data_IF_003016775588
#
_entry.id   IF_003016775588
#
_cell.length_a   1.000
_cell.length_b   1.000
_cell.length_c   1.000
_cell.angle_alpha   90.00
_cell.angle_beta   90.00
_cell.angle_gamma   90.00
#
_symmetry.space_group_name_H-M   'P 1'
#
loop_
_entity.id
_entity.type
_entity.pdbx_description
1 polymer ?
#
# COMPACT_ATOMS: atom_id res chain seq x y z
N UNK A 1 -15.50 -12.73 0.14
CA UNK A 1 -15.32 -12.65 -1.64
C UNK A 1 -13.67 -12.25 -1.94
N UNK A 2 -12.85 -12.41 -1.84
CA UNK A 2 -11.35 -12.13 -2.62
C UNK A 2 -11.34 -11.55 -3.06
N UNK A 3 -11.05 -10.02 -2.97
CA UNK A 3 -11.08 -9.36 -4.40
C UNK A 3 -9.62 -9.66 -5.24
N UNK A 4 -10.15 -10.45 -6.02
CA UNK A 4 -9.19 -10.92 -7.10
C UNK A 4 -8.07 -10.06 -7.39
N UNK A 5 -7.06 -9.85 -6.89
CA UNK A 5 -5.66 -8.93 -7.66
C UNK A 5 -5.56 -8.98 -9.33
N UNK A 6 -5.53 -8.45 -9.78
CA UNK A 6 -5.86 -8.36 -11.21
C UNK A 6 -4.42 -9.04 -11.86
N UNK A 7 -3.91 -10.29 -12.86
CA UNK A 7 -2.80 -10.42 -12.80
C UNK A 7 -1.94 -9.79 -13.68
N UNK A 8 -1.97 -8.65 -14.40
CA UNK A 8 -1.20 -7.77 -14.27
C UNK A 8 -0.32 -6.73 -13.17
N UNK A 9 -1.26 -6.30 -12.27
CA UNK A 9 -0.58 -6.41 -11.21
C UNK A 9 0.27 -6.63 -10.21
N UNK A 10 -0.38 -8.38 -10.80
CA UNK A 10 0.13 -9.35 -9.56
C UNK A 10 1.77 -9.46 -10.37
N UNK A 11 1.26 -9.93 -11.43
CA UNK A 11 2.96 -10.06 -12.30
C UNK A 11 4.06 -8.97 -12.34
N UNK A 12 3.71 -7.93 -12.23
CA UNK A 12 4.38 -6.53 -12.17
C UNK A 12 5.24 -6.62 -10.86
N UNK A 13 3.85 -6.54 -9.54
CA UNK A 13 4.66 -6.42 -8.68
C UNK A 13 5.83 -7.69 -8.11
N UNK A 14 5.17 -8.96 -8.76
CA UNK A 14 6.23 -9.93 -8.44
C UNK A 14 7.22 -9.81 -8.56
N UNK A 15 7.61 -9.50 -9.65
CA UNK A 15 9.59 -8.92 -10.32
C UNK A 15 9.97 -7.11 -9.45
N UNK A 16 9.06 -6.43 -9.19
CA UNK A 16 9.41 -5.45 -8.66
C UNK A 16 9.88 -5.93 -6.96
N UNK A 17 9.25 -6.63 -6.39
CA UNK A 17 9.77 -6.92 -5.00
C UNK A 17 11.00 -7.78 -5.23
N UNK A 18 11.12 -9.16 -6.59
CA UNK A 18 12.06 -10.03 -6.47
C UNK A 18 13.55 -9.11 -7.06
N UNK A 19 13.52 -8.01 -7.58
CA UNK A 19 14.59 -6.96 -8.17
C UNK A 19 14.91 -7.87 -9.93
N UNK A 20 13.61 -8.64 -10.23
CA UNK A 20 13.42 -9.14 -11.58
C UNK A 20 13.38 -8.08 -13.44
N UNK A 21 13.59 -8.55 -14.10
CA UNK A 21 13.36 -7.68 -15.16
C UNK A 21 12.53 -9.05 -15.51
N UNK A 22 12.01 -8.95 -17.00
CA UNK A 22 10.93 -9.56 -17.39
C UNK A 22 11.66 -10.79 -17.88
N UNK A 23 13.03 -10.71 -18.56
CA UNK A 23 13.41 -12.00 -18.55
C UNK A 23 13.55 -12.73 -17.77
N UNK A 24 14.01 -12.17 -16.77
CA UNK A 24 15.01 -13.10 -15.56
C UNK A 24 13.57 -13.53 -14.89
N UNK A 25 12.48 -13.36 -14.73
CA UNK A 25 11.29 -13.36 -14.41
C UNK A 25 10.56 -14.77 -15.30
N UNK A 26 10.89 -15.07 -16.53
CA UNK A 26 10.69 -15.34 -17.86
C UNK A 26 11.82 -17.16 -17.80
N UNK A 27 12.48 -16.69 -17.27
CA UNK A 27 13.75 -17.86 -17.59
C UNK A 27 13.29 -18.53 -16.05
N UNK A 28 12.72 -17.90 -14.91
CA UNK A 28 12.72 -18.82 -13.65
C UNK A 28 11.31 -19.32 -13.30
N UNK A 29 10.36 -19.38 -14.36
CA UNK A 29 8.90 -19.69 -14.48
C UNK A 29 9.16 -20.50 -15.82
N UNK A 30 10.23 -20.94 -16.71
CA UNK A 30 10.20 -21.72 -17.93
C UNK A 30 9.60 -21.48 -18.74
N UNK A 31 9.25 -20.01 -18.90
CA UNK A 31 8.35 -19.33 -19.92
C UNK A 31 9.62 -18.25 -21.10
N UNK A 32 8.66 -17.91 -22.60
CA UNK A 32 9.03 -17.00 -22.88
C UNK A 32 8.95 -15.69 -22.19
N UNK A 33 9.94 -14.51 -22.63
CA UNK A 33 9.73 -13.26 -21.96
C UNK A 33 8.53 -12.71 -22.71
N UNK A 34 8.12 -12.83 -23.96
CA UNK A 34 7.17 -12.17 -24.28
C UNK A 34 5.76 -12.79 -23.71
N UNK A 35 5.60 -14.16 -22.88
CA UNK A 35 4.41 -14.40 -22.54
C UNK A 35 4.43 -13.45 -20.86
N UNK A 36 5.55 -13.41 -20.20
CA UNK A 36 5.61 -12.69 -18.83
C UNK A 36 4.69 -11.11 -19.71
N UNK A 37 5.14 -10.44 -20.84
CA UNK A 37 5.08 -9.35 -21.27
C UNK A 37 3.51 -8.99 -21.20
N UNK A 38 3.16 -10.25 -22.26
CA UNK A 38 1.15 -10.07 -22.02
C UNK A 38 0.85 -10.24 -21.10
N UNK A 39 0.91 -11.42 -19.94
CA UNK A 39 0.55 -10.83 -18.86
C UNK A 39 0.43 -9.60 -17.79
N UNK A 40 1.14 -8.80 -18.11
CA UNK A 40 1.75 -7.33 -17.53
C UNK A 40 0.51 -6.82 -17.86
N UNK A 41 0.56 -6.55 -19.61
CA UNK A 41 -0.20 -5.85 -20.24
C UNK A 41 -1.82 -6.54 -20.12
N UNK A 42 -2.12 -7.30 -19.70
CA UNK A 42 -3.27 -8.37 -19.28
C UNK A 42 -3.79 -9.00 -20.95
N UNK A 43 -3.19 -8.79 -21.69
CA UNK A 43 -3.89 -9.48 -23.17
C UNK A 43 -3.42 -11.13 -23.20
N UNK A 44 -3.06 -11.62 -22.07
CA UNK A 44 -3.33 -12.90 -21.62
C UNK A 44 -3.23 -13.43 -20.41
N UNK A 45 -3.99 -13.98 -19.81
CA UNK A 45 -3.80 -14.76 -18.23
C UNK A 45 -3.06 -16.14 -18.32
N UNK A 46 -2.31 -16.29 -17.49
CA UNK A 46 -1.95 -17.34 -17.10
C UNK A 46 -2.89 -18.63 -17.17
N UNK A 47 -2.13 -19.44 -17.16
CA UNK A 47 -3.45 -21.19 -17.04
C UNK A 47 -3.02 -21.39 -15.10
N UNK A 48 -3.88 -22.58 -14.95
CA UNK A 48 -3.99 -22.46 -13.62
C UNK A 48 -2.80 -22.87 -12.97
N UNK A 49 -1.95 -24.08 -13.80
CA UNK A 49 -0.89 -24.54 -13.37
C UNK A 49 0.27 -22.72 -12.55
N UNK A 50 0.43 -22.19 -13.75
CA UNK A 50 1.34 -20.75 -13.28
C UNK A 50 0.54 -20.08 -12.43
N UNK A 51 -0.45 -20.11 -12.74
CA UNK A 51 -1.18 -19.10 -11.31
C UNK A 51 -1.05 -19.46 -10.20
N UNK A 52 -1.07 -20.64 -9.83
CA UNK A 52 -0.86 -21.50 -8.51
C UNK A 52 0.37 -20.78 -8.08
N UNK A 53 1.74 -21.30 -9.25
CA UNK A 53 3.08 -20.98 -9.10
C UNK A 53 3.80 -19.48 -8.76
N UNK A 54 3.23 -18.30 -9.55
CA UNK A 54 2.70 -16.99 -9.36
C UNK A 54 2.69 -16.92 -7.77
N UNK A 55 1.45 -17.36 -7.65
CA UNK A 55 0.91 -16.72 -6.16
C UNK A 55 1.70 -18.06 -5.08
N UNK A 56 2.64 -18.55 -5.26
CA UNK A 56 3.41 -19.59 -4.20
C UNK A 56 4.84 -18.40 -4.33
N UNK A 57 5.34 -18.07 -5.20
CA UNK A 57 6.14 -17.25 -5.51
C UNK A 57 6.09 -15.96 -4.73
N UNK A 58 5.02 -15.24 -4.61
CA UNK A 58 4.42 -14.36 -3.43
C UNK A 58 4.46 -14.54 -2.78
N UNK A 59 3.46 -15.76 -2.19
CA UNK A 59 3.96 -15.83 -0.92
C UNK A 59 5.35 -16.11 0.07
N UNK A 60 6.11 -16.22 -0.46
CA UNK A 60 7.52 -16.22 -0.53
C UNK A 60 8.18 -14.93 0.03
N UNK A 61 7.59 -13.87 -0.79
CA UNK A 61 8.14 -12.56 -1.05
C UNK A 61 6.97 -11.43 0.09
N UNK A 62 6.53 -11.92 0.84
CA UNK A 62 5.55 -11.63 1.53
C UNK A 62 6.00 -11.76 3.03
N UNK A 63 6.23 -10.08 3.53
CA UNK A 63 6.67 -9.68 4.91
C UNK A 63 5.24 -10.14 5.35
N UNK A 64 5.72 -11.32 6.32
CA UNK A 64 4.68 -11.56 7.78
C UNK A 64 5.07 -9.92 8.51
N UNK A 65 3.62 -9.68 8.72
CA UNK A 65 3.11 -8.78 9.55
C UNK A 65 3.68 -9.12 10.78
N UNK A 66 4.34 -8.69 11.71
CA UNK A 66 4.48 -8.51 13.19
C UNK A 66 3.41 -7.62 13.43
N UNK A 67 2.58 -7.72 13.84
CA UNK A 67 1.43 -6.91 14.78
C UNK A 67 1.98 -6.55 16.02
N UNK A 68 2.79 -7.44 16.80
CA UNK A 68 3.24 -7.16 18.01
C UNK A 68 4.43 -6.08 17.60
N UNK A 69 5.31 -6.09 17.27
CA UNK A 69 6.58 -5.36 16.43
C UNK A 69 5.41 -4.09 15.81
N UNK A 70 4.84 -3.87 15.26
CA UNK A 70 3.91 -2.55 15.21
C UNK A 70 3.24 -1.95 16.01
N UNK A 71 2.69 -2.72 16.71
CA UNK A 71 2.14 -2.54 18.16
C UNK A 71 3.16 -1.91 18.90
N UNK A 72 4.30 -2.46 18.99
CA UNK A 72 5.25 -1.47 19.89
C UNK A 72 6.48 -0.88 19.50
N UNK A 73 5.91 -0.19 18.06
CA UNK A 73 6.91 0.51 18.00
C UNK A 73 6.62 1.82 17.93
N UNK A 74 7.61 3.15 18.83
CA UNK A 74 7.25 4.38 19.53
C UNK A 74 6.99 5.43 17.94
N UNK A 75 6.97 4.43 16.72
CA UNK A 75 7.42 5.32 15.05
C UNK A 75 5.69 5.14 14.94
N UNK A 76 4.94 6.30 14.17
CA UNK A 76 3.70 6.45 13.92
C UNK A 76 3.63 5.42 12.42
N UNK A 77 3.12 4.46 12.96
CA UNK A 77 2.65 3.43 11.56
C UNK A 77 1.38 3.09 11.74
N UNK A 78 0.62 2.89 10.52
CA UNK A 78 -0.62 2.50 10.41
C UNK A 78 -0.27 1.57 9.20
N UNK A 79 -1.20 0.33 9.62
CA UNK A 79 -1.57 -0.84 8.63
C UNK A 79 -3.03 -1.17 8.17
N UNK A 80 -3.19 -0.82 7.08
CA UNK A 80 -5.23 -0.34 6.49
C UNK A 80 -4.77 -1.40 5.38
N UNK A 81 -5.87 -1.34 4.87
CA UNK A 81 -6.40 -2.56 3.85
C UNK A 81 -5.90 -1.10 2.44
N UNK A 82 -5.64 -1.99 1.06
CA UNK A 82 -5.86 -1.35 -0.44
C UNK A 82 -6.81 -1.62 -0.68
N UNK A 83 -7.47 -0.59 -1.44
CA UNK A 83 -8.80 0.17 -1.76
C UNK A 83 -9.96 0.36 -0.47
N UNK A 84 -9.23 0.24 0.58
CA UNK A 84 -10.26 0.50 1.61
C UNK A 84 -9.18 1.68 2.50
N UNK A 85 -8.41 2.76 2.42
CA UNK A 85 -7.54 2.87 3.49
C UNK A 85 -7.82 3.49 4.88
N UNK A 86 -9.35 3.44 4.67
CA UNK A 86 -10.68 3.79 5.79
C UNK A 86 -10.48 2.90 7.22
N UNK A 87 -10.06 1.29 6.31
CA UNK A 87 -9.82 0.33 7.40
C UNK A 87 -8.65 -0.57 8.06
N UNK A 88 -8.33 -0.39 9.02
CA UNK A 88 -6.74 -0.36 10.00
C UNK A 88 -6.58 -1.80 10.27
N UNK A 89 -5.82 -2.40 9.77
CA UNK A 89 -5.09 -3.80 10.34
C UNK A 89 -4.64 -3.79 11.73
N UNK A 90 -3.52 -2.65 12.23
CA UNK A 90 -3.37 -2.64 13.36
C UNK A 90 -2.43 -1.39 13.14
N UNK A 91 -2.08 -0.11 14.35
CA UNK A 91 -1.69 0.40 14.67
C UNK A 91 -0.79 0.73 15.52
N UNK A 92 0.33 1.43 15.47
CA UNK A 92 1.76 1.37 16.59
C UNK A 92 0.80 2.05 17.59
N UNK A 93 1.64 1.56 18.65
CA UNK A 93 1.31 2.48 20.55
C UNK A 93 1.18 4.09 19.84
N UNK A 94 2.21 4.65 19.03
CA UNK A 94 2.19 6.48 19.40
C UNK A 94 0.83 6.66 18.65
N UNK A 95 0.36 5.98 17.65
CA UNK A 95 -0.88 6.23 17.08
C UNK A 95 -2.23 5.91 17.69
N UNK A 96 -2.51 4.63 18.85
CA UNK A 96 -3.29 4.18 19.25
C UNK A 96 -3.27 5.39 20.45
N UNK A 97 -2.32 6.05 21.03
CA UNK A 97 -1.91 7.09 22.54
C UNK A 97 -3.13 8.00 21.99
N UNK A 98 -3.12 9.05 20.85
CA UNK A 98 -3.44 10.13 20.13
C UNK A 98 -5.16 9.90 19.93
N UNK A 99 -5.29 8.33 19.70
CA UNK A 99 -6.89 8.35 20.07
C UNK A 99 -7.49 7.73 21.46
N UNK A 100 -6.74 7.85 22.53
CA UNK A 100 -6.35 7.26 23.66
C UNK A 100 -7.13 5.63 23.99
N UNK A 101 -6.76 4.72 22.98
CA UNK A 101 -7.26 3.79 22.96
C UNK A 101 -5.85 3.11 22.72
N UNK A 102 -5.97 1.41 23.45
CA UNK A 102 -4.67 0.26 23.19
C UNK A 102 -4.75 0.13 21.94
N UNK A 103 -3.50 -0.43 21.43
CA UNK A 103 -3.39 -0.73 20.42
C UNK A 103 -4.09 -2.18 20.07
N UNK A 104 -4.53 -3.10 21.21
CA UNK A 104 -5.61 -3.78 20.99
C UNK A 104 -6.86 -3.42 20.39
N UNK A 105 -7.64 -2.40 20.57
CA UNK A 105 -8.52 -1.98 20.28
C UNK A 105 -8.44 -1.11 18.61
N UNK A 106 -7.49 -0.94 18.63
CA UNK A 106 -7.16 -0.51 17.16
C UNK A 106 -7.04 -1.16 16.67
N UNK A 107 -7.41 -2.66 16.56
CA UNK A 107 -7.02 -3.76 15.07
C UNK A 107 -8.68 -3.91 14.85
N UNK A 108 -8.19 -4.08 13.58
CA UNK A 108 -9.46 -4.48 12.43
C UNK A 108 -10.51 -3.56 12.75
N UNK A 109 -10.35 -1.77 12.57
CA UNK A 109 -11.19 -1.29 12.89
C UNK A 109 -11.18 -0.01 11.73
N UNK A 110 -12.55 0.25 11.66
CA UNK A 110 -12.83 1.49 10.53
C UNK A 110 -12.24 3.12 11.10
N UNK A 111 -11.41 3.91 10.82
CA UNK A 111 -10.49 4.57 10.97
C UNK A 111 -11.17 6.02 10.84
N UNK A 112 -12.59 5.78 9.84
CA UNK A 112 -13.34 7.58 8.97
C UNK A 112 -13.85 7.72 10.60
N UNK A 113 -14.82 7.12 11.54
CA UNK A 113 -15.60 8.14 12.42
C UNK A 113 -14.12 8.59 13.44
N UNK A 114 -13.24 8.14 13.73
CA UNK A 114 -12.11 8.81 14.64
C UNK A 114 -11.45 9.43 14.01
N UNK A 115 -11.02 9.47 12.69
CA UNK A 115 -10.48 10.44 12.38
C UNK A 115 -10.54 12.60 11.56
N UNK A 116 -9.71 12.97 11.94
CA UNK A 116 -9.91 14.30 11.88
C UNK A 116 -10.61 14.65 10.13
N UNK A 117 -11.01 15.75 10.07
CA UNK A 117 -11.45 15.82 9.12
C UNK A 117 -10.45 15.98 7.72
N UNK A 118 -9.27 16.11 8.17
CA UNK A 118 -8.38 16.25 6.99
C UNK A 118 -7.41 15.08 6.95
N UNK A 119 -7.49 13.85 7.46
CA UNK A 119 -7.48 12.65 7.45
C UNK A 119 -8.39 11.92 6.24
N UNK A 120 -9.66 12.59 6.85
CA UNK A 120 -10.89 11.62 5.84
C UNK A 120 -10.62 11.89 4.81
N UNK A 121 -10.13 13.62 4.24
CA UNK A 121 -9.82 13.83 3.18
C UNK A 121 -9.33 13.56 2.54
N UNK A 122 -8.10 13.00 2.85
CA UNK A 122 -6.87 12.12 2.66
C UNK A 122 -7.43 10.88 2.33
N UNK A 123 -8.13 9.84 3.25
CA UNK A 123 -8.53 8.78 2.82
C UNK A 123 -9.59 8.62 1.27
N UNK A 124 -10.30 9.65 1.66
CA UNK A 124 -11.42 9.45 0.48
C UNK A 124 -10.86 9.41 -0.92
N UNK A 125 -9.87 10.74 -0.77
CA UNK A 125 -8.86 10.96 -2.18
C UNK A 125 -7.63 9.89 -2.68
N UNK A 126 -7.71 8.93 -1.53
CA UNK A 126 -6.92 7.96 -1.84
C UNK A 126 -7.72 6.80 -2.09
N UNK A 127 -8.70 6.98 -1.64
CA UNK A 127 -9.90 5.53 -2.07
C UNK A 127 -10.83 5.56 -3.56
N UNK A 128 -10.81 7.29 -3.96
CA UNK A 128 -10.60 7.47 -5.29
C UNK A 128 -9.54 7.48 -6.47
N UNK A 129 -8.44 7.25 -6.06
CA UNK A 129 -7.37 7.15 -7.34
C UNK A 129 -7.51 5.70 -7.65
N UNK A 130 -7.38 5.55 -9.01
CA UNK A 130 -7.52 4.44 -9.66
C UNK A 130 -6.67 3.37 -9.36
N UNK A 131 -5.30 3.70 -9.44
CA UNK A 131 -4.05 2.90 -9.07
C UNK A 131 -4.36 2.00 -7.86
N UNK A 132 -4.82 2.87 -6.77
CA UNK A 132 -4.86 2.59 -5.64
C UNK A 132 -5.52 1.11 -4.95
N UNK A 133 -7.11 1.50 -6.15
CA UNK A 133 -8.20 0.43 -6.21
C UNK A 133 -7.78 -0.71 -6.54
N UNK A 134 -7.03 -0.26 -8.18
CA UNK A 134 -6.32 -1.65 -8.70
C UNK A 134 -5.66 -2.55 -7.85
N UNK A 135 -4.63 -2.05 -7.15
CA UNK A 135 -3.54 -2.40 -6.11
C UNK A 135 -2.46 -1.85 -7.22
N UNK A 136 -2.25 -1.50 -8.16
CA UNK A 136 -1.10 -1.06 -9.05
C UNK A 136 -0.39 0.19 -8.44
N UNK A 137 -0.13 0.24 -7.60
CA UNK A 137 -0.17 1.22 -6.48
C UNK A 137 1.75 1.12 -5.99
N UNK A 138 2.68 1.02 -6.45
CA UNK A 138 4.26 1.03 -5.70
C UNK A 138 4.83 1.53 -4.50
N UNK A 139 4.21 2.79 -3.85
CA UNK A 139 4.15 4.14 -2.98
C UNK A 139 3.19 4.65 -3.24
N UNK A 140 3.02 5.95 -1.91
CA UNK A 140 2.11 6.86 -1.96
C UNK A 140 2.81 7.69 -0.79
N UNK A 141 2.46 9.15 -0.77
CA UNK A 141 3.13 10.38 -0.22
C UNK A 141 1.90 10.90 0.17
N UNK A 142 1.76 11.18 1.57
CA UNK A 142 0.71 12.60 1.49
C UNK A 142 1.54 13.44 2.39
N UNK A 143 1.43 15.15 2.40
CA UNK A 143 1.65 15.98 3.33
C UNK A 143 0.39 16.46 3.52
N UNK A 144 -0.08 16.76 4.68
CA UNK A 144 -1.02 17.12 5.18
C UNK A 144 -0.82 18.42 6.93
N UNK A 145 -2.05 19.06 6.32
CA UNK A 145 -2.00 20.36 7.53
C UNK A 145 -2.82 19.45 9.17
N UNK A 146 -2.47 19.13 10.41
CA UNK A 146 -3.51 18.92 11.12
C UNK A 146 -4.06 20.22 11.53
N UNK A 147 -5.22 19.79 11.87
CA UNK A 147 -6.13 20.58 13.03
C UNK A 147 -5.29 21.53 14.21
N UNK A 148 -4.58 21.13 14.91
CA UNK A 148 -3.40 22.13 15.48
C UNK A 148 -2.87 22.95 15.06
N UNK A 149 -2.79 22.98 13.45
CA UNK A 149 -1.78 24.15 12.49
C UNK A 149 -0.85 23.49 12.28
N UNK A 150 -0.39 22.04 12.96
CA UNK A 150 1.80 21.21 12.62
C UNK A 150 1.14 20.55 11.12
N UNK A 151 2.17 20.12 10.90
CA UNK A 151 2.21 19.27 9.72
C UNK A 151 2.93 17.86 9.95
N UNK A 152 1.92 17.23 9.38
CA UNK A 152 2.72 16.03 9.41
C UNK A 152 2.75 15.40 7.80
N UNK A 153 4.01 14.22 7.40
CA UNK A 153 3.75 13.25 6.63
C UNK A 153 3.92 12.11 6.63
N UNK A 154 3.00 11.65 5.48
CA UNK A 154 3.03 9.73 5.79
C UNK A 154 3.40 9.28 4.11
N UNK A 155 4.16 8.12 4.56
CA UNK A 155 4.52 7.43 3.60
C UNK A 155 4.07 6.11 3.45
N UNK A 156 3.89 5.84 2.29
CA UNK A 156 3.54 4.10 2.65
C UNK A 156 3.86 3.33 1.02
N UNK A 157 4.06 2.22 1.36
CA UNK A 157 3.55 1.03 0.36
C UNK A 157 2.90 0.03 -0.04
N UNK A 158 2.20 -0.83 -0.42
CA UNK A 158 1.80 -2.14 -0.39
C UNK A 158 2.46 -2.77 0.30
N UNK A 159 2.18 -4.13 1.25
CA UNK A 159 2.69 -5.27 1.87
C UNK A 159 2.59 -6.57 1.40
N UNK A 160 3.65 -7.08 0.32
CA UNK A 160 3.43 -8.07 -0.46
C UNK A 160 2.20 -8.13 -1.19
N UNK A 161 0.82 -9.27 -0.93
CA UNK A 161 0.05 -9.34 -1.59
C UNK A 161 -1.32 -9.69 -0.85
N UNK A 162 -1.01 -9.42 0.42
CA UNK A 162 -2.06 -8.98 1.81
C UNK A 162 -2.94 -8.56 1.71
N UNK A 163 -2.97 -7.62 0.56
CA UNK A 163 -4.14 -6.21 0.41
C UNK A 163 -4.28 -5.72 1.15
N UNK A 164 -2.82 -5.45 2.06
CA UNK A 164 -2.19 -4.81 3.11
C UNK A 164 -1.44 -3.51 2.35
N UNK A 165 -1.60 -1.99 3.32
CA UNK A 165 -0.38 -1.14 2.73
C UNK A 165 0.31 -1.03 4.27
N UNK A 166 1.23 -0.30 4.70
CA UNK A 166 1.98 0.21 5.57
C UNK A 166 2.36 1.76 5.60
N UNK A 167 1.77 2.25 6.45
CA UNK A 167 2.10 4.12 6.52
C UNK A 167 2.83 4.36 7.48
N UNK A 168 3.98 4.83 7.67
CA UNK A 168 4.96 5.51 8.43
C UNK A 168 4.99 7.46 8.44
N UNK A 169 4.32 7.69 9.39
CA UNK A 169 4.67 9.17 9.35
C UNK A 169 5.25 10.06 10.37
N UNK A 170 5.63 11.14 10.58
CA UNK A 170 5.89 12.09 11.52
C UNK A 170 5.64 13.58 10.94
N UNK A 171 5.61 14.43 11.94
CA UNK A 171 5.63 16.17 11.87
C UNK A 171 6.82 16.53 11.29
N UNK A 172 6.52 17.32 10.58
CA UNK A 172 7.41 17.94 9.69
C UNK A 172 7.55 19.85 9.28
N UNK A 173 8.19 20.38 8.66
CA UNK A 173 8.16 21.68 8.66
C UNK A 173 7.14 22.07 7.91
N UNK A 174 6.57 23.09 7.54
CA UNK A 174 5.78 23.35 6.64
C UNK A 174 6.36 23.04 5.03
N UNK A 175 5.09 23.18 4.32
CA UNK A 175 6.15 23.43 2.70
C UNK A 175 5.77 24.86 2.20
N UNK A 176 6.91 25.06 1.52
CA UNK A 176 7.42 26.47 1.09
C UNK A 176 6.12 26.55 -0.06
N UNK A 177 4.98 25.49 -0.43
CA UNK A 177 4.35 25.87 -1.37
C UNK A 177 2.73 25.65 -0.80
N UNK A 178 1.75 26.31 -0.84
CA UNK A 178 0.46 26.58 -0.44
C UNK A 178 0.09 25.29 -0.79
N UNK A 179 -0.24 24.35 -0.55
CA UNK A 179 -1.21 23.51 -0.61
C UNK A 179 -2.69 23.34 -0.59
N UNK A 180 -3.40 23.15 -1.75
CA UNK A 180 -4.73 23.58 -2.07
C UNK A 180 -5.62 22.55 -1.11
N UNK A 181 -6.18 23.00 -0.32
CA UNK A 181 -7.41 22.23 0.82
C UNK A 181 -6.26 21.43 1.65
N UNK A 182 -5.01 22.37 2.02
CA UNK A 182 -4.46 22.07 3.04
C UNK A 182 -3.82 20.37 3.51
N UNK A 183 -3.56 19.55 2.28
CA UNK A 183 -3.22 18.79 1.56
C UNK A 183 -2.35 18.60 0.33
N UNK A 184 -1.67 17.21 0.19
CA UNK A 184 -1.11 17.11 -1.23
C UNK A 184 -0.99 15.49 -0.95
N UNK A 185 -1.53 14.99 -1.91
CA UNK A 185 -1.45 13.26 -2.08
C UNK A 185 -1.06 12.74 -3.46
N UNK A 186 0.37 12.23 -3.09
CA UNK A 186 1.22 11.81 -4.57
C UNK A 186 0.90 10.22 -4.35
N UNK A 187 0.46 9.67 -5.41
CA UNK A 187 0.27 8.07 -5.82
C UNK A 187 1.70 7.66 -7.16
N UNK A 188 2.48 6.89 -6.57
CA UNK A 188 3.45 6.51 -7.33
C UNK A 188 2.58 5.28 -7.92
N UNK A 189 2.40 4.89 -9.33
CA UNK A 189 2.21 3.38 -9.94
C UNK A 189 3.23 2.82 -10.30
N UNK A 190 3.32 1.41 -10.50
CA UNK A 190 4.41 0.70 -10.63
C UNK A 190 5.35 1.44 -11.73
N UNK A 191 4.10 1.93 -12.99
CA UNK A 191 5.20 1.67 -14.29
C UNK A 191 6.13 2.84 -14.05
N UNK A 192 5.80 3.62 -13.43
CA UNK A 192 6.94 4.96 -13.04
C UNK A 192 8.05 4.80 -12.48
N UNK A 193 8.19 3.52 -12.03
CA UNK A 193 9.38 3.23 -10.57
C UNK A 193 10.29 2.39 -12.04
N UNK A 194 10.17 1.68 -12.96
CA UNK A 194 10.38 0.54 -13.55
C UNK A 194 10.88 1.20 -14.82
N UNK A 195 10.62 2.78 -15.53
CA UNK A 195 11.49 3.60 -16.43
C UNK A 195 11.88 4.01 -16.56
#
# INVERSE_FOLDING_TARGET
MDAMTPWPALVRRLRFLSSLNQDELAQQLGVDQCTVSRWERGTYVPDIPMQKRLRDMMRKLEPTIDRAFVEGTPALVVVSHIGNAGHSECMSRLVSDTYQRSPAEMRDIEVYPISTESIRKVLFELNANEAWCKGEVASWQVVIKQNDGSWAQYSGAPIGQTGLCMWIGGLVTPPEIVLKDGFQLIVNPFDEIIS
#
